data_IF_528098261566
#
_entry.id   IF_528098261566
#
_cell.length_a   1.000
_cell.length_b   1.000
_cell.length_c   1.000
_cell.angle_alpha   90.00
_cell.angle_beta   90.00
_cell.angle_gamma   90.00
#
_symmetry.space_group_name_H-M   'P 1'
#
loop_
_entity.id
_entity.type
_entity.pdbx_description
1 polymer ?
#
# COMPACT_ATOMS: atom_id res chain seq x y z
N UNK A 1 28.12 38.86 21.28
CA UNK A 1 28.21 38.47 19.75
C UNK A 1 28.80 36.98 19.04
N UNK A 2 27.38 36.51 18.76
CA UNK A 2 27.63 34.87 18.28
C UNK A 2 28.61 34.31 17.72
N UNK A 3 28.91 33.01 17.69
CA UNK A 3 29.15 32.17 16.64
C UNK A 3 29.35 30.83 16.77
N UNK A 4 28.01 29.77 17.08
CA UNK A 4 27.48 28.71 16.85
C UNK A 4 28.79 27.47 17.01
N UNK A 5 28.81 26.11 17.75
CA UNK A 5 29.65 25.44 17.70
C UNK A 5 28.99 24.54 16.47
N UNK A 6 29.81 24.45 15.36
CA UNK A 6 29.92 23.64 14.19
C UNK A 6 29.90 22.06 14.12
N UNK A 7 28.38 21.56 13.98
CA UNK A 7 27.93 20.45 13.41
C UNK A 7 28.72 19.71 12.93
N UNK A 8 30.13 19.16 13.37
CA UNK A 8 30.54 17.95 12.61
C UNK A 8 29.86 17.01 12.29
N UNK A 9 29.57 16.93 10.60
CA UNK A 9 28.77 16.04 9.72
C UNK A 9 30.03 14.72 9.88
N UNK A 10 29.17 13.42 10.86
CA UNK A 10 29.51 12.29 10.17
C UNK A 10 29.07 11.86 9.40
N UNK A 11 29.43 12.17 7.94
CA UNK A 11 28.88 11.48 6.92
C UNK A 11 30.19 10.93 6.04
N UNK A 12 30.01 9.05 6.23
CA UNK A 12 31.70 8.61 6.19
C UNK A 12 32.34 7.82 6.72
N UNK A 13 31.49 6.63 7.25
CA UNK A 13 31.68 5.50 6.77
C UNK A 13 31.09 4.47 7.92
N UNK A 14 30.35 3.74 7.20
CA UNK A 14 29.72 2.45 7.30
C UNK A 14 28.84 1.43 6.34
N UNK A 15 29.58 1.11 5.32
CA UNK A 15 28.16 0.23 4.14
C UNK A 15 28.66 -1.14 5.14
N UNK A 16 28.55 -1.47 5.57
CA UNK A 16 28.60 -2.31 6.93
C UNK A 16 27.89 -2.64 8.14
N UNK A 17 27.08 -1.85 7.89
CA UNK A 17 25.66 -1.91 9.69
C UNK A 17 24.72 -1.79 8.90
N UNK A 18 24.32 -2.28 7.68
CA UNK A 18 22.52 -2.05 7.17
C UNK A 18 21.82 -3.38 7.51
N UNK A 19 22.30 -4.17 8.12
CA UNK A 19 21.50 -5.41 8.56
C UNK A 19 21.32 -5.07 10.23
N UNK A 20 21.85 -4.37 11.01
CA UNK A 20 21.62 -4.31 12.26
C UNK A 20 20.40 -2.91 12.46
N UNK A 21 20.73 -1.78 11.58
CA UNK A 21 20.01 -1.06 11.48
C UNK A 21 18.45 -1.58 10.87
N UNK A 22 17.99 -2.40 10.11
CA UNK A 22 16.99 -3.21 9.29
C UNK A 22 16.19 -3.95 10.09
N UNK A 23 17.21 -4.47 10.80
CA UNK A 23 16.39 -5.31 11.80
C UNK A 23 15.66 -4.82 13.15
N UNK A 24 16.29 -3.51 14.04
CA UNK A 24 15.72 -2.40 14.54
C UNK A 24 14.44 -1.98 14.00
N UNK A 25 14.55 -1.90 12.94
CA UNK A 25 13.29 -0.99 12.31
C UNK A 25 12.50 -2.44 12.18
N UNK A 26 12.55 -3.24 11.59
CA UNK A 26 11.63 -4.25 11.73
C UNK A 26 11.39 -4.92 12.81
N UNK A 27 11.58 -4.99 14.26
CA UNK A 27 11.42 -5.91 15.48
C UNK A 27 10.28 -4.30 16.25
N UNK A 28 10.55 -2.82 15.57
CA UNK A 28 9.90 -2.03 16.06
C UNK A 28 8.50 -1.62 15.50
N UNK A 29 8.37 -2.48 13.94
CA UNK A 29 7.22 -2.55 13.12
C UNK A 29 6.34 -3.89 13.78
N UNK A 30 7.21 -4.97 14.07
CA UNK A 30 6.82 -6.20 14.84
C UNK A 30 5.91 -5.93 15.95
N UNK A 31 6.47 -5.28 17.25
CA UNK A 31 6.42 -4.68 18.10
C UNK A 31 4.93 -3.31 17.96
N UNK A 32 5.21 -2.59 17.26
CA UNK A 32 4.02 -1.83 16.99
C UNK A 32 2.75 -2.45 16.78
N UNK A 33 2.82 -3.22 15.43
CA UNK A 33 1.83 -4.15 15.51
C UNK A 33 1.18 -5.02 16.59
N UNK A 34 1.99 -5.60 16.91
CA UNK A 34 1.58 -6.37 18.63
C UNK A 34 0.98 -5.77 19.35
N UNK A 35 1.36 -4.24 20.18
CA UNK A 35 0.30 -3.35 20.71
C UNK A 35 -0.69 -3.01 19.83
N UNK A 36 -0.43 -2.99 18.89
CA UNK A 36 -2.05 -2.26 18.33
C UNK A 36 -3.17 -3.72 18.33
N UNK A 37 -2.75 -4.97 18.60
CA UNK A 37 -3.74 -5.60 18.73
C UNK A 37 -3.73 -6.30 19.81
N UNK A 38 -2.85 -6.26 20.77
CA UNK A 38 -2.89 -6.31 22.07
C UNK A 38 -4.05 -5.01 23.11
N UNK A 39 -3.49 -4.01 22.61
CA UNK A 39 -4.32 -3.33 23.35
C UNK A 39 -5.48 -2.40 22.40
N UNK A 40 -6.09 -3.22 21.57
CA UNK A 40 -7.15 -3.04 20.59
C UNK A 40 -8.54 -2.55 21.12
N UNK A 41 -8.48 -2.40 22.91
CA UNK A 41 -9.56 -2.50 23.61
C UNK A 41 -9.54 -0.78 23.70
N UNK A 42 -8.05 -0.42 23.86
CA UNK A 42 -7.44 0.88 24.76
C UNK A 42 -7.85 2.11 23.54
N UNK A 43 -8.84 3.06 23.89
CA UNK A 43 -9.08 3.88 22.42
C UNK A 43 -8.14 5.02 21.93
N UNK A 44 -7.96 4.81 20.77
CA UNK A 44 -6.92 5.89 20.13
C UNK A 44 -5.44 4.75 19.47
N UNK A 45 -4.98 3.57 20.42
CA UNK A 45 -4.01 2.99 19.98
C UNK A 45 -4.05 2.50 18.90
N UNK A 46 -5.16 1.46 18.29
CA UNK A 46 -4.94 1.35 17.07
C UNK A 46 -4.81 2.67 15.92
N UNK A 47 -5.83 3.59 16.08
CA UNK A 47 -5.91 4.77 15.18
C UNK A 47 -4.67 5.20 15.01
N UNK A 48 -3.31 5.46 16.39
CA UNK A 48 -1.89 6.01 16.23
C UNK A 48 -1.00 5.04 15.93
N UNK A 49 -1.35 3.82 15.90
CA UNK A 49 -0.31 2.76 14.92
C UNK A 49 -0.79 2.76 13.51
N UNK A 50 -1.70 2.69 13.22
CA UNK A 50 -2.37 3.13 11.65
C UNK A 50 -1.35 4.26 10.95
N UNK A 51 -1.72 5.70 11.94
CA UNK A 51 -0.79 6.63 11.42
C UNK A 51 0.67 6.57 11.49
N UNK A 52 1.21 5.78 12.55
CA UNK A 52 3.06 5.60 12.18
C UNK A 52 2.88 4.94 11.13
N UNK A 53 1.97 3.97 10.68
CA UNK A 53 2.01 2.89 9.69
C UNK A 53 2.55 3.64 8.63
N UNK A 54 0.72 4.58 8.19
CA UNK A 54 1.01 5.90 7.06
C UNK A 54 1.86 6.31 6.81
N UNK A 55 2.22 6.75 7.60
CA UNK A 55 3.58 7.64 7.57
C UNK A 55 4.76 7.06 7.02
N UNK A 56 5.24 6.15 7.47
CA UNK A 56 5.91 5.05 7.02
C UNK A 56 5.90 4.61 5.26
N UNK A 57 5.15 4.13 5.09
CA UNK A 57 4.52 4.07 3.46
C UNK A 57 4.82 5.49 2.51
N UNK A 58 5.77 6.50 3.30
CA UNK A 58 6.00 7.49 2.48
C UNK A 58 6.97 7.36 1.70
N UNK A 59 7.53 6.74 1.11
CA UNK A 59 9.38 6.76 -0.22
C UNK A 59 10.41 6.97 0.97
N UNK A 60 11.08 5.76 0.65
CA UNK A 60 11.22 4.99 -0.51
C UNK A 60 10.36 3.51 0.64
N UNK A 61 9.99 3.04 -0.63
CA UNK A 61 9.75 1.75 -0.21
C UNK A 61 10.43 0.64 0.13
N UNK A 62 10.01 0.04 1.35
CA UNK A 62 10.64 -0.90 2.06
C UNK A 62 10.20 -2.11 1.85
N UNK A 63 10.70 -3.39 2.51
CA UNK A 63 10.54 -4.65 2.62
C UNK A 63 9.59 -4.66 3.86
N UNK A 64 9.47 -4.16 4.42
CA UNK A 64 8.65 -3.64 5.46
C UNK A 64 7.06 -3.45 5.49
N UNK A 65 6.37 -2.93 4.27
CA UNK A 65 5.58 -2.19 4.01
C UNK A 65 4.64 -3.63 3.76
N UNK A 66 4.79 -4.82 3.41
CA UNK A 66 4.19 -5.93 3.83
C UNK A 66 3.89 -6.58 4.81
N UNK A 67 4.96 -6.27 5.92
CA UNK A 67 4.13 -6.55 7.30
C UNK A 67 3.54 -5.28 8.17
N UNK A 68 3.65 -4.29 7.81
CA UNK A 68 2.78 -3.57 8.33
C UNK A 68 1.24 -3.30 7.71
N UNK A 69 0.72 -3.71 6.23
CA UNK A 69 0.08 -4.30 5.71
C UNK A 69 -0.73 -5.42 6.36
N UNK A 70 -0.27 -6.69 6.81
CA UNK A 70 0.08 -7.63 7.80
C UNK A 70 -0.79 -7.32 8.76
N UNK A 71 -0.05 -6.32 9.96
CA UNK A 71 -0.10 -5.99 11.03
C UNK A 71 -1.71 -5.26 11.20
N UNK A 72 -1.86 -4.02 10.04
CA UNK A 72 -2.91 -3.40 10.44
C UNK A 72 -3.83 -4.62 10.02
N UNK A 73 -3.73 -5.58 9.12
CA UNK A 73 -5.16 -6.82 8.55
C UNK A 73 -5.23 -7.64 10.51
N UNK A 74 -3.83 -7.90 11.19
CA UNK A 74 -4.46 -8.86 12.38
C UNK A 74 -4.88 -7.57 13.27
N UNK A 75 -4.76 -6.47 13.28
CA UNK A 75 -5.61 -5.39 14.03
C UNK A 75 -6.63 -5.08 14.05
N UNK A 76 -7.41 -5.06 12.45
CA UNK A 76 -8.92 -5.31 12.50
C UNK A 76 -9.20 -6.99 12.73
N UNK A 77 -8.82 -7.74 12.51
CA UNK A 77 -9.20 -9.41 13.02
C UNK A 77 -9.47 -9.01 15.26
N UNK A 78 -8.57 -8.44 15.49
CA UNK A 78 -8.57 -8.34 16.79
C UNK A 78 -9.61 -7.56 17.56
N UNK A 79 -10.32 -6.88 16.78
CA UNK A 79 -11.74 -6.25 16.34
C UNK A 79 -11.31 -4.50 16.60
N UNK A 80 -9.93 -4.08 15.90
CA UNK A 80 -10.17 -2.49 15.87
C UNK A 80 -10.76 -1.74 14.99
N UNK A 81 -12.66 -1.50 15.25
CA UNK A 81 -13.43 -1.44 14.22
C UNK A 81 -13.21 0.33 13.46
N UNK A 82 -12.63 1.28 14.71
CA UNK A 82 -12.49 2.60 14.66
C UNK A 82 -11.18 2.55 13.33
N UNK A 83 -10.52 1.44 12.77
CA UNK A 83 -9.19 1.94 11.61
C UNK A 83 -9.64 0.95 10.81
N UNK A 84 -11.01 0.43 10.75
CA UNK A 84 -11.83 -0.41 9.40
C UNK A 84 -11.50 0.84 8.22
N UNK A 85 -12.50 1.35 8.44
CA UNK A 85 -12.48 2.03 6.87
C UNK A 85 -11.20 2.99 6.69
N UNK A 86 -10.39 2.94 7.24
CA UNK A 86 -9.13 3.39 6.96
C UNK A 86 -8.10 2.83 6.29
N UNK A 87 -7.96 1.43 6.76
CA UNK A 87 -7.71 0.30 6.28
C UNK A 87 -8.05 -0.07 5.03
N UNK A 88 -9.69 -0.17 4.98
CA UNK A 88 -9.91 -0.58 3.31
C UNK A 88 -9.78 0.85 2.70
N UNK A 89 -9.95 2.07 3.21
CA UNK A 89 -9.48 2.58 1.96
C UNK A 89 -8.23 2.81 1.50
N UNK A 90 -7.04 1.96 2.31
CA UNK A 90 -5.83 2.23 2.00
C UNK A 90 -5.66 0.87 1.15
N UNK A 91 -6.11 -0.42 1.26
CA UNK A 91 -5.76 -1.54 0.72
C UNK A 91 -6.31 -1.44 -0.82
N UNK A 92 -7.62 -0.89 -0.83
CA UNK A 92 -8.32 -0.23 -1.99
C UNK A 92 -7.67 0.16 -2.79
N UNK A 93 -6.90 1.34 -2.58
CA UNK A 93 -5.71 2.20 -3.10
C UNK A 93 -4.79 1.43 -3.93
N UNK A 94 -4.23 0.45 -2.82
CA UNK A 94 -2.93 -0.04 -3.54
C UNK A 94 -3.39 -1.45 -4.43
N UNK A 95 -4.56 -1.89 -4.37
CA UNK A 95 -5.09 -3.19 -5.29
C UNK A 95 -5.78 -2.21 -6.28
N UNK A 96 -6.04 -1.18 -6.72
CA UNK A 96 -6.43 -0.62 -7.34
C UNK A 96 -5.57 0.13 -8.54
N UNK A 97 -4.34 0.67 -8.08
CA UNK A 97 -3.29 1.14 -8.03
C UNK A 97 -2.07 0.53 -8.89
N UNK A 98 -1.72 -1.12 -8.26
CA UNK A 98 -0.87 -2.39 -8.48
C UNK A 98 -1.90 -2.77 -9.51
N UNK A 99 -2.91 -2.73 -9.91
CA UNK A 99 -3.91 -3.09 -11.61
C UNK A 99 -3.62 -2.42 -12.30
N UNK A 100 -3.42 -1.26 -12.36
CA UNK A 100 -3.10 -0.51 -13.06
C UNK A 100 -1.99 -0.56 -14.13
N UNK A 101 -1.34 -1.19 -13.30
CA UNK A 101 0.11 -1.64 -13.84
C UNK A 101 0.17 -2.53 -15.49
N UNK A 102 -1.08 -3.58 -15.21
CA UNK A 102 -0.89 -4.35 -15.97
C UNK A 102 -1.79 -3.55 -17.70
N UNK A 103 -1.79 -2.41 -17.50
CA UNK A 103 -2.30 -1.61 -18.54
C UNK A 103 -1.49 -0.35 -19.11
N UNK A 104 -0.43 0.11 -18.22
CA UNK A 104 0.53 1.48 -18.45
C UNK A 104 1.17 0.88 -19.65
N UNK A 105 1.17 1.65 -20.81
CA UNK A 105 2.52 1.34 -21.75
C UNK A 105 3.96 2.58 -21.38
N UNK A 106 3.45 3.50 -20.29
CA UNK A 106 4.65 4.60 -20.39
C UNK A 106 5.26 4.42 -19.30
N UNK A 107 6.25 3.27 -19.02
CA UNK A 107 7.20 3.06 -18.13
C UNK A 107 8.11 4.51 -17.69
N UNK A 108 7.80 5.76 -18.11
CA UNK A 108 7.96 7.24 -18.15
C UNK A 108 8.11 7.77 -16.72
N UNK A 109 7.04 7.43 -15.92
CA UNK A 109 6.30 8.29 -14.73
C UNK A 109 6.65 7.08 -13.39
N UNK A 110 7.61 7.98 -13.35
CA UNK A 110 8.63 7.23 -11.55
C UNK A 110 7.38 7.44 -10.92
N UNK A 111 5.88 7.32 -10.92
CA UNK A 111 4.85 7.24 -9.82
C UNK A 111 3.88 5.47 -9.75
N UNK A 112 4.24 5.46 -11.10
CA UNK A 112 3.70 3.89 -11.34
C UNK A 112 3.71 2.86 -10.80
N UNK A 113 4.72 2.60 -10.26
CA UNK A 113 4.70 1.39 -9.77
C UNK A 113 4.89 1.13 -8.18
N UNK A 114 4.44 2.28 -6.92
CA UNK A 114 4.64 2.97 -5.82
C UNK A 114 3.89 1.52 -5.38
N UNK A 115 3.02 0.81 -5.64
CA UNK A 115 2.18 -0.38 -4.39
C UNK A 115 2.50 -1.64 -5.50
N UNK A 116 3.57 -2.20 -6.48
CA UNK A 116 3.35 -3.50 -6.80
C UNK A 116 3.97 -3.93 -6.42
N UNK A 117 4.89 -3.96 -4.84
CA UNK A 117 5.73 -4.92 -3.87
C UNK A 117 4.85 -4.94 -2.92
N UNK A 118 3.80 -4.46 -3.18
CA UNK A 118 2.60 -4.38 -1.75
C UNK A 118 1.48 -5.02 -2.28
N UNK A 119 1.10 -5.48 -3.33
CA UNK A 119 -0.46 -6.25 -4.06
C UNK A 119 -0.24 -7.24 -3.32
N UNK A 120 0.91 -8.11 -3.48
CA UNK A 120 0.71 -9.73 -2.50
C UNK A 120 0.38 -9.70 -1.34
N UNK A 121 0.64 -8.82 -0.48
CA UNK A 121 0.72 -8.50 0.66
C UNK A 121 -0.70 -8.11 1.00
N UNK A 122 -1.51 -7.39 0.17
CA UNK A 122 -2.65 -6.82 0.24
C UNK A 122 -3.80 -8.27 0.23
N UNK A 123 -3.87 -8.57 -1.27
CA UNK A 123 -4.40 -9.98 -1.16
C UNK A 123 -4.26 -11.10 0.15
N UNK A 124 -2.83 -11.12 0.56
CA UNK A 124 -2.82 -12.14 1.52
C UNK A 124 -3.38 -11.78 3.19
N UNK A 125 -3.18 -10.28 3.38
CA UNK A 125 -4.01 -9.61 4.54
C UNK A 125 -5.34 -10.09 4.14
N UNK A 126 -6.16 -9.33 3.23
CA UNK A 126 -8.01 -9.97 2.89
C UNK A 126 -8.32 -10.95 2.96
N UNK A 127 -7.22 -11.84 2.11
CA UNK A 127 -7.36 -13.64 2.70
C UNK A 127 -7.59 -13.73 4.16
N UNK A 128 -6.89 -13.26 4.94
CA UNK A 128 -6.88 -13.77 6.17
C UNK A 128 -7.82 -13.17 7.42
N UNK A 129 -8.00 -11.84 6.78
CA UNK A 129 -9.31 -11.03 7.32
C UNK A 129 -10.46 -11.96 6.99
N UNK A 130 -10.73 -12.76 5.44
CA UNK A 130 -11.95 -13.19 5.10
C UNK A 130 -12.03 -14.83 6.12
N UNK A 131 -10.98 -15.25 6.42
CA UNK A 131 -10.62 -16.33 7.37
C UNK A 131 -11.16 -16.41 8.39
N UNK A 132 -10.28 -15.04 9.35
CA UNK A 132 -10.93 -15.01 10.68
C UNK A 132 -11.86 -14.15 11.34
N UNK A 133 -12.05 -13.61 9.99
CA UNK A 133 -13.62 -12.88 10.94
C UNK A 133 -14.89 -14.07 11.01
N UNK A 134 -15.16 -13.51 12.84
CA UNK A 134 -16.51 -14.17 13.24
C UNK A 134 -17.67 -13.97 13.62
N UNK A 135 -17.78 -12.29 13.35
CA UNK A 135 -19.25 -11.56 13.65
C UNK A 135 -19.70 -11.49 12.30
N UNK A 136 -20.90 -11.59 12.44
CA UNK A 136 -21.87 -11.51 11.16
C UNK A 136 -21.99 -10.34 10.63
N UNK A 137 -22.03 -9.22 11.02
CA UNK A 137 -22.44 -7.95 11.01
C UNK A 137 -20.77 -7.88 9.74
N UNK A 138 -19.88 -8.11 10.76
CA UNK A 138 -18.04 -8.10 9.72
C UNK A 138 -18.12 -9.00 8.18
N UNK A 139 -18.88 -10.01 8.48
CA UNK A 139 -18.84 -11.33 7.35
C UNK A 139 -19.17 -10.28 6.20
N UNK A 140 -20.71 -9.71 6.44
CA UNK A 140 -21.23 -9.03 5.53
C UNK A 140 -20.54 -7.35 4.88
N UNK A 141 -20.16 -6.72 5.88
CA UNK A 141 -19.52 -5.60 5.63
C UNK A 141 -18.12 -6.28 5.29
N UNK A 142 -17.71 -7.11 5.25
CA UNK A 142 -16.26 -7.72 4.33
C UNK A 142 -16.59 -8.10 3.02
N UNK A 143 -18.15 -8.81 2.84
CA UNK A 143 -18.40 -9.42 1.67
C UNK A 143 -18.70 -7.86 0.66
N UNK A 144 -19.21 -6.93 1.13
CA UNK A 144 -20.31 -5.36 0.75
C UNK A 144 -19.02 -4.86 -0.33
N UNK A 145 -17.72 -4.71 0.91
CA UNK A 145 -16.47 -4.14 0.41
C UNK A 145 -15.78 -4.66 -0.56
N UNK A 146 -15.36 -6.18 -0.77
CA UNK A 146 -14.76 -6.98 -1.55
C UNK A 146 -15.56 -6.93 -2.87
N UNK A 147 -16.96 -6.82 -3.27
CA UNK A 147 -17.78 -6.99 -4.15
C UNK A 147 -17.30 -5.06 -4.58
N UNK A 148 -17.39 -4.27 -3.82
CA UNK A 148 -17.24 -3.01 -4.18
C UNK A 148 -15.94 -2.29 -4.54
N UNK A 149 -14.90 -2.88 -4.58
CA UNK A 149 -13.44 -3.17 -5.17
C UNK A 149 -13.61 -4.38 -5.91
N UNK A 150 -14.27 -5.00 -6.48
CA UNK A 150 -14.59 -5.71 -7.35
C UNK A 150 -14.76 -5.33 -8.87
N UNK A 151 -16.10 -4.10 -8.01
CA UNK A 151 -16.63 -3.59 -9.63
C UNK A 151 -15.97 -2.27 -10.05
N UNK A 152 -14.85 -2.00 -8.95
CA UNK A 152 -13.93 -0.58 -9.10
C UNK A 152 -12.89 -1.20 -9.85
N UNK A 153 -12.18 -2.23 -9.35
CA UNK A 153 -11.64 -3.04 -10.45
C UNK A 153 -11.89 -3.35 -12.18
N UNK A 154 -13.39 -4.23 -12.40
CA UNK A 154 -13.88 -4.04 -13.62
C UNK A 154 -14.20 -2.34 -13.95
N UNK A 155 -14.60 -1.68 -13.61
CA UNK A 155 -14.33 -0.04 -14.29
C UNK A 155 -13.17 0.56 -14.61
N UNK A 156 -12.04 0.15 -13.62
CA UNK A 156 -10.55 0.42 -14.36
C UNK A 156 -10.22 -0.19 -15.38
N UNK A 157 -10.24 -2.15 -15.33
CA UNK A 157 -10.18 -2.38 -16.01
C UNK A 157 -10.90 -2.14 -17.80
N UNK A 158 -12.28 -1.57 -18.08
CA UNK A 158 -12.58 -1.21 -18.55
C UNK A 158 -12.16 0.44 -19.19
N UNK A 159 -12.05 1.48 -18.52
CA UNK A 159 -11.38 2.79 -18.89
C UNK A 159 -10.15 2.25 -19.39
N UNK A 160 -9.28 1.53 -18.75
CA UNK A 160 -7.86 1.22 -19.28
C UNK A 160 -7.69 0.63 -20.72
N UNK A 161 -9.02 -0.39 -21.09
CA UNK A 161 -9.25 -1.28 -22.57
C UNK A 161 -9.47 0.21 -23.42
N UNK A 162 -10.28 0.82 -22.66
CA UNK A 162 -10.73 1.82 -23.75
C UNK A 162 -9.16 3.00 -24.10
N UNK A 163 -8.79 3.26 -23.23
CA UNK A 163 -7.32 3.85 -23.25
C UNK A 163 -5.85 3.29 -24.67
N UNK A 164 -6.82 2.05 -24.19
CA UNK A 164 -5.19 1.31 -24.95
C UNK A 164 -5.86 0.90 -26.87
N UNK A 165 -7.39 0.68 -26.56
CA UNK A 165 -7.91 1.07 -28.12
C UNK A 165 -7.91 2.07 -28.64
N UNK A 166 -8.15 3.64 -27.68
CA UNK A 166 -7.60 5.19 -28.25
C UNK A 166 -6.25 5.14 -28.99
N UNK A 167 -5.52 4.46 -28.02
CA UNK A 167 -4.32 4.84 -28.32
C UNK A 167 -3.65 3.57 -30.21
N UNK A 168 -3.91 2.62 -30.07
CA UNK A 168 -3.88 2.19 -31.28
C UNK A 168 -4.31 2.72 -32.19
N UNK A 169 -5.46 3.20 -32.34
CA UNK A 169 -6.26 4.06 -33.26
C UNK A 169 -5.40 5.16 -34.04
N UNK A 170 -4.75 5.92 -33.06
CA UNK A 170 -3.53 6.65 -33.07
C UNK A 170 -2.67 6.96 -33.49
N UNK A 171 -1.85 5.43 -33.44
CA UNK A 171 -0.68 4.59 -34.05
C UNK A 171 -1.14 4.39 -35.40
N UNK A 172 -1.83 3.74 -35.63
CA UNK A 172 -2.65 3.13 -37.04
C UNK A 172 -2.73 4.40 -37.89
N UNK A 173 -3.67 5.50 -37.12
CA UNK A 173 -3.77 6.88 -37.69
C UNK A 173 -2.24 7.11 -38.70
N UNK A 174 -1.82 7.64 -37.03
CA UNK A 174 -0.22 8.02 -37.96
C UNK A 174 0.58 7.28 -38.38
N UNK A 175 0.74 5.99 -38.65
CA UNK A 175 1.60 5.11 -39.94
C UNK A 175 0.83 5.30 -40.56
N UNK A 176 -0.34 5.46 -41.35
CA UNK A 176 -1.30 5.57 -42.51
C UNK A 176 -0.79 6.71 -43.06
N UNK A 177 -0.73 8.01 -42.26
CA UNK A 177 -0.68 9.42 -42.80
C UNK A 177 1.14 9.14 -43.16
N UNK A 178 1.69 8.35 -42.42
CA UNK A 178 3.67 8.55 -43.07
C UNK A 178 3.55 8.07 -43.90
N UNK A 179 3.12 6.89 -44.52
CA UNK A 179 2.79 6.07 -45.80
C UNK A 179 2.28 6.81 -47.00
N UNK A 180 1.44 7.35 -46.84
CA UNK A 180 1.09 8.41 -48.37
C UNK A 180 1.47 9.94 -48.22
N UNK A 181 2.84 10.14 -47.82
CA UNK A 181 3.65 11.34 -48.07
C UNK A 181 5.26 10.80 -48.70
#
# INVERSE_FOLDING_TARGET
>A
MEASPSTRNFVGDDLKNCSGSSLVLENAIMILGGIGVALVDVKNVPQLVFNIFTQRFSKPTTSLDGQMVSALANMWIAGAREIYKPIWLLFTKITVESSNRAYSSDASSGSEHRFAHVSLAVDTALARMAENVVDEEDKMTLLHRLLELFVQLGLEGKKAGERIAKAIVKVVVAYNVSLHR
#
